data_IF_204325358682
#
_entry.id   IF_204325358682
#
_cell.length_a   1.000
_cell.length_b   1.000
_cell.length_c   1.000
_cell.angle_alpha   90.00
_cell.angle_beta   90.00
_cell.angle_gamma   90.00
#
_symmetry.space_group_name_H-M   'P 1'
#
loop_
_entity.id
_entity.type
_entity.pdbx_description
1 polymer ?
#
# COMPACT_ATOMS: atom_id res chain seq x y z
N UNK A 1 25.31 -0.68 -9.62
CA UNK A 1 24.56 -0.83 -8.54
C UNK A 1 23.48 -2.24 -9.32
N UNK A 2 23.30 -3.40 -8.26
CA UNK A 2 22.72 -4.50 -8.43
C UNK A 2 20.96 -4.05 -8.28
N UNK A 3 20.40 -4.13 -9.22
CA UNK A 3 18.61 -3.79 -9.50
C UNK A 3 18.08 -5.20 -10.06
N UNK A 4 16.52 -5.11 -9.97
CA UNK A 4 15.41 -5.97 -10.43
C UNK A 4 14.45 -4.92 -11.38
N UNK A 5 14.89 -5.10 -12.72
CA UNK A 5 14.18 -3.96 -14.06
C UNK A 5 13.93 -5.04 -14.97
N UNK A 6 12.38 -4.11 -15.99
CA UNK A 6 12.59 -4.57 -16.94
C UNK A 6 12.82 -3.94 -18.05
N UNK A 7 12.86 -4.85 -19.08
CA UNK A 7 13.37 -4.10 -20.65
C UNK A 7 12.07 -4.23 -22.09
N UNK A 8 11.23 -5.18 -21.08
CA UNK A 8 10.09 -5.05 -22.18
C UNK A 8 8.80 -5.36 -20.93
N UNK A 9 7.64 -5.41 -21.82
CA UNK A 9 6.46 -5.97 -20.50
C UNK A 9 6.08 -7.38 -20.66
N UNK A 10 5.62 -8.31 -19.85
CA UNK A 10 5.21 -9.93 -20.13
C UNK A 10 5.27 -10.90 -18.77
N UNK A 11 5.69 -11.71 -18.99
CA UNK A 11 5.47 -12.35 -17.32
C UNK A 11 6.71 -12.39 -16.53
N UNK A 12 7.07 -13.01 -15.58
CA UNK A 12 8.52 -12.72 -14.75
C UNK A 12 9.25 -13.03 -15.39
N UNK A 13 9.52 -13.95 -16.69
CA UNK A 13 10.55 -13.84 -17.82
C UNK A 13 11.23 -12.49 -18.07
N UNK A 14 10.39 -11.30 -17.67
CA UNK A 14 11.16 -9.93 -18.71
C UNK A 14 11.49 -9.39 -17.55
N UNK A 15 11.61 -9.59 -15.92
CA UNK A 15 12.50 -9.31 -15.24
C UNK A 15 13.88 -9.46 -14.89
N UNK A 16 14.72 -8.55 -14.90
CA UNK A 16 16.16 -9.18 -14.81
C UNK A 16 16.83 -8.74 -13.95
N UNK A 17 17.72 -9.22 -13.02
CA UNK A 17 18.60 -8.88 -11.94
C UNK A 17 20.13 -8.51 -12.58
N UNK A 18 20.33 -7.41 -12.67
CA UNK A 18 21.76 -7.06 -13.10
C UNK A 18 21.79 -6.35 -12.49
N UNK A 19 23.69 -5.28 -13.05
CA UNK A 19 24.12 -4.37 -13.16
C UNK A 19 23.02 -2.93 -13.90
N UNK A 20 23.30 -2.15 -13.08
CA UNK A 20 22.90 -0.42 -13.45
C UNK A 20 23.65 0.32 -12.78
N UNK A 21 23.69 1.58 -13.67
CA UNK A 21 24.41 2.80 -13.18
C UNK A 21 24.03 3.03 -12.20
N UNK A 22 25.01 3.61 -10.93
CA UNK A 22 24.62 4.37 -9.98
C UNK A 22 23.21 5.47 -10.24
N UNK A 23 21.92 5.41 -9.37
CA UNK A 23 21.48 7.11 -9.46
C UNK A 23 22.01 7.81 -9.59
N UNK A 24 21.57 9.19 -10.52
CA UNK A 24 22.06 10.30 -10.60
C UNK A 24 21.44 10.87 -9.60
N UNK A 25 22.27 11.30 -8.47
CA UNK A 25 21.74 12.92 -8.01
C UNK A 25 21.32 14.12 -8.50
N UNK A 26 19.93 14.57 -8.57
CA UNK A 26 19.95 16.20 -8.75
C UNK A 26 19.94 16.87 -7.49
N UNK A 27 19.90 18.30 -7.95
CA UNK A 27 20.38 19.19 -6.89
C UNK A 27 18.56 19.11 -5.80
N UNK A 28 19.25 19.02 -4.77
CA UNK A 28 17.77 18.35 -3.46
C UNK A 28 17.94 17.19 -3.49
N UNK A 29 18.37 16.24 -4.53
CA UNK A 29 18.05 15.03 -4.18
C UNK A 29 19.12 14.40 -2.86
N UNK A 30 18.38 13.36 -2.20
CA UNK A 30 19.03 12.49 -1.00
C UNK A 30 19.35 10.63 -2.04
N UNK A 31 20.52 10.52 -1.78
CA UNK A 31 20.72 9.16 -2.45
C UNK A 31 21.22 8.25 -1.27
N UNK A 32 20.11 7.41 -1.30
CA UNK A 32 19.24 6.01 -0.02
C UNK A 32 20.17 4.92 -0.63
N UNK A 33 20.60 4.33 0.49
CA UNK A 33 21.66 3.10 0.15
C UNK A 33 20.09 2.03 0.97
N UNK A 34 19.59 1.17 -0.25
CA UNK A 34 18.09 0.10 0.14
C UNK A 34 18.68 -0.89 1.16
N UNK A 35 18.00 -1.04 1.79
CA UNK A 35 18.26 -2.35 2.79
C UNK A 35 17.46 -3.65 2.42
N UNK A 36 16.03 -2.99 2.69
CA UNK A 36 14.97 -3.62 2.02
C UNK A 36 14.23 -2.85 1.01
N UNK A 37 13.00 -3.17 0.26
CA UNK A 37 11.91 -3.18 -0.73
C UNK A 37 10.75 -3.75 -0.35
N UNK A 38 9.62 -3.55 -0.75
CA UNK A 38 8.61 -4.53 -0.52
C UNK A 38 7.52 -4.89 -1.95
N UNK A 39 7.41 -5.89 -2.02
CA UNK A 39 6.55 -5.76 -3.15
C UNK A 39 4.82 -5.77 -3.39
N UNK A 40 4.11 -5.09 -4.21
CA UNK A 40 2.94 -4.42 -4.54
C UNK A 40 2.60 -4.88 -5.41
N UNK A 41 1.43 -4.90 -5.69
CA UNK A 41 0.17 -5.77 -7.06
C UNK A 41 0.62 -4.56 -8.39
N UNK A 42 1.05 -3.12 -8.23
CA UNK A 42 1.18 -2.50 -9.35
C UNK A 42 2.78 -2.72 -9.65
N UNK A 43 3.63 -3.43 -8.99
CA UNK A 43 4.57 -3.84 -9.67
C UNK A 43 4.53 -4.77 -10.63
N UNK A 44 3.23 -6.07 -10.58
CA UNK A 44 2.75 -6.43 -11.95
C UNK A 44 2.28 -6.24 -12.33
N UNK A 45 1.78 -4.90 -12.79
CA UNK A 45 0.73 -4.50 -13.65
C UNK A 45 1.95 -3.62 -14.57
N UNK A 46 3.07 -2.65 -13.65
CA UNK A 46 4.21 -2.46 -14.71
C UNK A 46 4.82 -2.92 -15.47
N UNK A 47 5.13 -4.67 -14.40
CA UNK A 47 5.84 -5.92 -15.60
C UNK A 47 4.91 -5.92 -16.24
N UNK A 48 3.90 -6.31 -16.14
CA UNK A 48 3.13 -6.67 -17.54
C UNK A 48 2.25 -6.17 -18.83
N UNK A 49 2.18 -5.00 -18.67
CA UNK A 49 2.12 -3.79 -19.36
C UNK A 49 2.45 -2.57 -19.05
N UNK A 50 2.69 -2.11 -18.15
CA UNK A 50 3.04 -0.57 -17.79
C UNK A 50 1.85 0.10 -17.16
N UNK A 51 0.91 -0.66 -17.07
CA UNK A 51 -0.58 0.08 -16.94
C UNK A 51 -1.18 1.35 -17.12
N UNK A 52 -0.55 1.29 -18.62
CA UNK A 52 -1.03 2.89 -19.25
C UNK A 52 -0.31 3.94 -18.89
N UNK A 53 0.66 3.47 -18.35
CA UNK A 53 1.88 4.76 -17.52
C UNK A 53 3.05 4.94 -18.38
N UNK A 54 3.18 6.30 -18.82
CA UNK A 54 4.13 6.66 -19.73
C UNK A 54 5.48 6.69 -18.95
N UNK A 55 6.20 5.62 -19.61
CA UNK A 55 7.98 5.33 -18.39
C UNK A 55 9.10 4.78 -20.00
N UNK A 56 9.87 4.68 -19.18
CA UNK A 56 11.17 4.58 -20.32
C UNK A 56 11.77 3.22 -19.39
N UNK A 57 12.02 2.42 -20.58
CA UNK A 57 12.71 1.26 -20.63
C UNK A 57 13.90 1.27 -20.77
N UNK A 58 15.12 0.51 -20.02
CA UNK A 58 15.15 -0.46 -18.61
C UNK A 58 14.44 0.02 -17.87
N UNK A 59 13.04 0.00 -17.02
CA UNK A 59 12.40 0.35 -15.62
C UNK A 59 13.35 -0.43 -14.58
N UNK A 60 13.70 0.70 -13.73
CA UNK A 60 13.98 -0.53 -12.04
C UNK A 60 12.48 -0.71 -11.67
N UNK A 61 11.74 -1.85 -11.25
CA UNK A 61 10.34 -1.47 -9.93
C UNK A 61 10.53 -1.11 -8.45
N UNK A 62 9.82 -1.17 -8.01
CA UNK A 62 9.27 -0.92 -6.79
C UNK A 62 9.13 0.00 -6.34
N UNK A 63 8.13 0.65 -5.29
CA UNK A 63 7.79 1.82 -4.54
C UNK A 63 8.15 1.92 -3.41
N UNK A 64 8.12 0.79 -2.36
CA UNK A 64 8.28 0.82 -1.53
C UNK A 64 10.29 0.55 -1.05
N UNK A 65 10.58 1.28 0.13
CA UNK A 65 12.07 0.92 0.74
C UNK A 65 12.28 1.69 1.75
N UNK A 66 12.99 1.21 1.96
CA UNK A 66 13.27 1.75 3.63
C UNK A 66 15.45 1.35 3.89
N UNK A 67 16.39 1.97 4.35
CA UNK A 67 17.55 1.92 4.24
C UNK A 67 18.59 3.15 4.79
N UNK A 68 19.44 3.53 4.57
CA UNK A 68 20.24 4.32 5.05
C UNK A 68 20.91 5.27 4.31
N UNK A 69 20.62 6.82 4.74
CA UNK A 69 21.32 7.73 3.50
C UNK A 69 22.59 7.21 3.29
N UNK A 70 22.98 7.62 2.08
CA UNK A 70 24.22 7.10 1.22
C UNK A 70 25.05 8.82 0.88
N UNK A 71 23.56 9.60 0.48
CA UNK A 71 24.16 11.10 -0.08
C UNK A 71 23.39 12.00 0.38
N UNK A 72 23.86 13.21 0.53
CA UNK A 72 23.11 14.60 0.57
C UNK A 72 24.16 15.64 -0.13
N UNK A 73 23.19 16.73 -0.15
CA UNK A 73 23.59 18.20 -0.82
C UNK A 73 24.08 18.65 0.60
N UNK A 74 25.23 19.47 0.36
CA UNK A 74 25.38 20.38 1.40
C UNK A 74 24.11 21.21 1.31
N UNK A 75 24.37 21.74 3.39
CA UNK A 75 23.19 22.43 3.52
C UNK A 75 21.79 22.04 3.50
N UNK A 76 21.50 20.49 2.96
CA UNK A 76 20.55 19.79 3.90
C UNK A 76 20.45 19.48 5.41
N UNK A 77 19.67 20.06 5.79
CA UNK A 77 19.81 20.26 7.72
C UNK A 77 19.22 18.95 8.50
N UNK A 78 18.11 18.28 7.76
CA UNK A 78 16.77 17.70 8.04
C UNK A 78 17.81 15.78 8.01
N UNK A 79 18.60 15.62 7.29
CA UNK A 79 19.02 14.39 6.80
C UNK A 79 20.31 14.20 6.94
N UNK A 80 20.37 13.15 7.65
CA UNK A 80 22.38 12.88 7.64
C UNK A 80 22.67 12.19 7.42
N UNK A 81 23.89 11.89 6.51
CA UNK A 81 24.95 10.19 5.68
C UNK A 81 24.79 9.79 7.17
N UNK A 82 24.04 8.34 7.08
CA UNK A 82 23.99 7.23 7.50
C UNK A 82 22.60 7.20 8.67
N UNK A 83 21.84 7.61 8.44
CA UNK A 83 20.74 7.73 8.81
C UNK A 83 19.71 6.87 8.40
N UNK A 84 19.04 6.38 9.23
CA UNK A 84 18.06 5.36 9.14
C UNK A 84 16.64 6.02 8.43
N UNK A 85 16.72 5.60 7.23
CA UNK A 85 15.70 6.26 6.51
C UNK A 85 14.44 5.05 5.89
N UNK A 86 12.93 5.70 5.54
CA UNK A 86 11.94 5.18 5.10
C UNK A 86 11.77 6.11 3.39
N UNK A 87 11.45 5.74 2.17
CA UNK A 87 10.88 6.13 1.10
C UNK A 87 9.73 6.65 1.20
N UNK A 88 8.87 7.88 0.60
CA UNK A 88 7.82 7.90 0.27
C UNK A 88 7.81 7.57 -1.72
N UNK A 89 7.15 7.20 -2.20
CA UNK A 89 7.11 6.78 -3.44
C UNK A 89 6.65 8.01 -4.75
N UNK A 90 5.73 8.99 -3.93
CA UNK A 90 5.50 9.72 -4.83
C UNK A 90 5.58 10.61 -4.85
N UNK A 91 6.64 11.78 -5.94
CA UNK A 91 7.24 12.90 -5.85
C UNK A 91 6.37 13.65 -6.12
N UNK A 92 5.98 14.62 -6.33
CA UNK A 92 5.07 16.11 -6.21
C UNK A 92 5.43 17.38 -7.05
N UNK A 93 5.28 17.60 -7.36
CA UNK A 93 5.87 18.63 -8.35
C UNK A 93 5.99 20.19 -7.61
N UNK A 94 5.19 20.17 -6.04
CA UNK A 94 5.73 21.05 -5.19
C UNK A 94 4.53 22.07 -5.35
N UNK A 95 4.15 22.83 -6.09
CA UNK A 95 3.86 23.92 -6.82
C UNK A 95 2.63 24.29 -7.09
N UNK A 96 1.94 23.36 -7.87
CA UNK A 96 0.46 23.26 -7.78
C UNK A 96 -0.50 23.18 -6.79
N UNK A 97 -1.95 23.81 -7.04
CA UNK A 97 -2.66 23.69 -6.00
C UNK A 97 -2.59 23.04 -5.19
N UNK A 98 -2.69 21.42 -5.39
CA UNK A 98 -2.67 20.35 -4.47
C UNK A 98 -1.81 20.38 -3.68
N UNK A 99 -0.52 20.56 -4.11
CA UNK A 99 0.60 20.74 -3.66
C UNK A 99 0.92 21.61 -2.41
N UNK A 100 0.34 22.71 -2.87
CA UNK A 100 0.23 24.04 -1.93
C UNK A 100 -0.63 24.06 -0.56
N UNK A 101 -2.26 23.16 -0.85
CA UNK A 101 -2.39 22.93 -0.30
C UNK A 101 -2.53 21.96 1.72
N UNK A 102 -0.95 20.94 0.78
CA UNK A 102 -0.60 19.96 1.48
C UNK A 102 -0.87 18.71 1.16
N UNK A 103 -2.39 18.51 0.01
CA UNK A 103 -2.34 17.35 -0.49
C UNK A 103 -1.69 16.83 -2.16
N UNK A 104 -0.28 16.65 -1.41
CA UNK A 104 0.21 16.28 -3.10
C UNK A 104 0.01 15.36 -3.87
N UNK A 105 -0.85 14.32 -3.21
CA UNK A 105 -1.09 12.83 -3.72
C UNK A 105 -2.07 13.27 -5.01
N UNK A 106 -3.08 14.35 -4.61
CA UNK A 106 -3.71 14.98 -5.73
C UNK A 106 -2.73 15.69 -7.20
N UNK A 107 -1.30 15.69 -7.07
CA UNK A 107 -0.66 16.64 -7.90
C UNK A 107 -1.04 16.27 -9.21
N UNK A 108 -1.51 16.43 -10.72
CA UNK A 108 -1.54 16.22 -11.64
C UNK A 108 -0.51 15.49 -12.43
N UNK A 109 0.96 16.49 -11.40
CA UNK A 109 2.34 15.85 -12.69
C UNK A 109 2.94 14.93 -11.33
N UNK A 110 2.33 14.39 -10.42
CA UNK A 110 2.91 13.68 -9.78
C UNK A 110 3.46 12.15 -9.95
N UNK A 111 4.97 11.68 -9.88
CA UNK A 111 5.24 10.51 -10.99
C UNK A 111 6.22 9.95 -9.46
N UNK A 112 5.70 7.93 -9.50
CA UNK A 112 5.89 7.46 -8.80
C UNK A 112 7.46 6.72 -9.18
N UNK A 113 7.86 6.13 -8.01
CA UNK A 113 9.09 5.14 -8.02
C UNK A 113 8.39 3.79 -8.52
N UNK A 114 9.48 3.28 -9.94
CA UNK A 114 9.14 2.23 -9.53
C UNK A 114 7.63 1.78 -10.99
N UNK A 115 7.71 3.21 -11.25
CA UNK A 115 6.61 3.63 -12.41
C UNK A 115 6.92 4.35 -13.45
N UNK A 116 7.06 6.08 -13.30
CA UNK A 116 8.01 7.19 -13.83
C UNK A 116 9.39 7.44 -13.53
N UNK A 117 9.91 7.42 -12.23
CA UNK A 117 11.23 6.63 -12.38
C UNK A 117 11.60 5.44 -12.06
N UNK A 118 13.39 5.14 -11.97
CA UNK A 118 13.53 3.90 -11.58
C UNK A 118 13.29 3.58 -9.54
N UNK A 119 12.87 3.07 -9.66
CA UNK A 119 12.23 2.25 -8.65
C UNK A 119 13.44 1.87 -7.10
N UNK A 120 12.74 1.01 -6.18
CA UNK A 120 13.26 0.45 -5.29
C UNK A 120 14.16 -0.94 -5.12
N UNK A 121 13.69 -1.45 -6.51
CA UNK A 121 14.05 -2.99 -6.26
C UNK A 121 15.76 -3.17 -6.80
N UNK A 122 16.98 -2.11 -5.71
CA UNK A 122 17.92 -1.74 -5.99
C UNK A 122 18.69 -1.71 -5.03
N UNK A 123 20.12 -1.74 -4.96
CA UNK A 123 20.64 -1.43 -3.78
C UNK A 123 20.69 0.27 -3.75
N UNK A 124 20.40 1.44 -4.52
CA UNK A 124 20.15 2.56 -4.14
C UNK A 124 19.50 3.30 -5.31
N UNK A 125 18.75 3.89 -4.38
CA UNK A 125 17.52 5.09 -4.91
C UNK A 125 18.31 6.66 -4.70
N UNK A 126 17.63 7.42 -5.98
CA UNK A 126 18.41 9.04 -5.58
C UNK A 126 16.24 9.05 -5.82
N UNK A 127 15.90 10.19 -4.72
CA UNK A 127 14.86 11.43 -4.56
C UNK A 127 14.76 12.52 -3.86
N UNK A 128 14.04 12.91 -4.33
CA UNK A 128 14.23 14.79 -2.98
C UNK A 128 14.05 13.97 -1.65
N UNK A 129 14.62 15.03 -1.13
CA UNK A 129 14.84 15.08 0.60
C UNK A 129 13.69 15.05 0.97
N UNK A 130 12.58 15.55 0.39
CA UNK A 130 11.09 16.07 0.92
C UNK A 130 10.06 14.53 1.11
N UNK A 131 10.73 13.22 0.23
CA UNK A 131 10.59 11.93 -0.13
C UNK A 131 11.18 11.12 1.07
N UNK A 132 12.13 11.29 2.43
CA UNK A 132 13.07 10.61 2.52
C UNK A 132 12.51 11.24 4.09
N UNK A 133 12.45 10.17 5.13
CA UNK A 133 11.59 10.16 6.61
C UNK A 133 12.65 9.50 7.23
N UNK A 134 12.61 9.84 9.00
CA UNK A 134 13.22 9.10 9.57
C UNK A 134 12.54 7.78 9.79
N UNK A 135 13.23 6.48 10.08
CA UNK A 135 12.42 4.95 10.27
C UNK A 135 12.06 5.20 11.40
N UNK A 136 11.20 4.43 12.07
CA UNK A 136 11.13 3.99 13.19
C UNK A 136 12.16 3.16 14.11
N UNK A 137 12.58 3.40 15.23
CA UNK A 137 13.65 2.92 15.70
C UNK A 137 13.57 1.55 16.23
N UNK A 138 11.85 1.17 16.21
CA UNK A 138 11.62 0.01 16.70
C UNK A 138 11.47 -1.27 15.53
N UNK A 139 11.69 -0.82 14.35
CA UNK A 139 11.20 -1.70 13.22
C UNK A 139 12.93 -2.17 12.77
N UNK A 140 12.53 -2.79 12.32
CA UNK A 140 13.86 -3.97 10.95
C UNK A 140 12.78 -2.79 9.51
N UNK A 141 14.29 -3.11 9.05
CA UNK A 141 13.89 -2.24 7.30
C UNK A 141 13.10 -3.04 6.42
N UNK A 142 12.99 -3.97 6.52
CA UNK A 142 11.83 -5.33 5.84
C UNK A 142 10.27 -4.01 6.39
N UNK A 143 10.57 -4.76 7.69
CA UNK A 143 8.68 -3.70 8.27
C UNK A 143 8.48 -2.35 7.94
N UNK A 144 9.55 -1.86 7.84
CA UNK A 144 9.96 -0.23 7.96
C UNK A 144 9.29 0.03 6.24
N UNK A 145 9.81 -0.75 5.22
CA UNK A 145 9.51 -0.71 4.07
C UNK A 145 8.05 -0.79 3.18
N UNK A 146 7.55 -1.70 4.73
CA UNK A 146 6.45 -2.38 4.33
C UNK A 146 5.30 -1.04 5.12
N UNK A 147 5.40 -0.03 5.14
CA UNK A 147 4.70 0.90 5.81
C UNK A 147 4.47 2.01 4.61
N UNK A 148 5.59 2.23 3.60
CA UNK A 148 5.22 2.46 2.24
C UNK A 148 3.80 2.36 1.80
N UNK A 149 3.49 1.76 0.30
CA UNK A 149 2.34 2.15 0.01
C UNK A 149 0.98 1.52 0.23
N UNK A 150 1.36 0.50 1.12
CA UNK A 150 -0.15 -0.22 1.52
C UNK A 150 -0.46 0.29 2.71
N UNK A 151 0.12 0.55 3.79
CA UNK A 151 -0.28 0.34 5.21
C UNK A 151 -0.57 2.87 4.78
N UNK A 152 -0.04 3.55 4.25
CA UNK A 152 -0.26 4.81 3.86
C UNK A 152 -1.38 4.54 3.12
N UNK A 153 -1.90 3.98 1.87
CA UNK A 153 -3.02 4.12 1.18
C UNK A 153 -4.41 3.12 2.54
N UNK A 154 -4.55 2.58 3.41
CA UNK A 154 -5.03 2.54 4.19
C UNK A 154 -5.24 3.20 5.19
N UNK A 155 -4.01 3.90 5.98
CA UNK A 155 -3.93 5.08 6.70
C UNK A 155 -5.02 5.80 5.91
N UNK A 156 -5.06 6.69 4.71
CA UNK A 156 -5.99 7.43 3.95
C UNK A 156 -7.50 6.99 3.55
N UNK A 157 -7.17 5.68 3.47
CA UNK A 157 -8.62 5.11 3.36
C UNK A 157 -9.54 5.17 4.68
N UNK A 158 -8.63 4.94 5.11
CA UNK A 158 -9.43 4.91 6.54
C UNK A 158 -9.84 6.01 7.51
N UNK A 159 -8.50 6.88 7.87
CA UNK A 159 -9.54 8.50 8.46
C UNK A 159 -9.24 9.67 7.36
N UNK A 160 -8.28 9.60 6.30
CA UNK A 160 -9.36 10.79 5.59
C UNK A 160 -9.64 10.64 4.74
N UNK A 161 -10.65 9.44 4.15
CA UNK A 161 -11.10 9.67 3.20
C UNK A 161 -12.31 8.70 3.66
N UNK A 162 -12.51 7.85 4.55
CA UNK A 162 -13.80 7.18 5.49
C UNK A 162 -14.37 7.82 6.97
N UNK A 163 -13.25 9.09 7.40
CA UNK A 163 -13.04 9.59 8.74
C UNK A 163 -13.74 8.55 10.01
N UNK A 164 -13.18 7.38 9.81
CA UNK A 164 -13.40 5.73 10.60
C UNK A 164 -13.26 6.69 11.98
N UNK A 165 -14.19 6.42 12.66
CA UNK A 165 -14.27 6.63 14.09
C UNK A 165 -14.54 5.21 15.18
N UNK A 166 -13.21 5.66 16.55
CA UNK A 166 -13.41 4.03 17.09
C UNK A 166 -14.42 3.34 17.52
N UNK A 167 -15.58 3.89 17.63
CA UNK A 167 -17.15 2.88 17.89
C UNK A 167 -17.56 2.36 16.43
N UNK A 168 -17.07 2.46 15.47
CA UNK A 168 -17.87 2.24 14.22
C UNK A 168 -17.01 1.02 13.73
N UNK A 169 -17.67 -0.17 12.68
CA UNK A 169 -17.69 -1.42 12.25
C UNK A 169 -17.16 -1.20 10.68
N UNK A 170 -15.79 -1.75 10.14
CA UNK A 170 -15.40 -1.62 9.11
C UNK A 170 -15.31 -3.02 8.23
N UNK A 171 -15.48 -2.82 7.05
CA UNK A 171 -15.72 -4.41 6.42
C UNK A 171 -14.15 -3.89 5.69
N UNK A 172 -13.76 -5.04 5.35
CA UNK A 172 -12.45 -5.19 4.87
C UNK A 172 -12.32 -6.04 4.24
N UNK A 173 -12.57 -6.07 2.25
CA UNK A 173 -12.66 -7.33 1.70
C UNK A 173 -10.92 -7.38 1.28
N UNK A 174 -10.73 -8.81 0.75
CA UNK A 174 -9.34 -9.49 0.18
C UNK A 174 -7.78 -9.84 1.15
N UNK A 175 -8.58 -10.01 3.04
CA UNK A 175 -7.72 -10.23 3.62
C UNK A 175 -6.53 -11.33 3.26
N UNK A 176 -5.06 -10.72 3.88
CA UNK A 176 -3.98 -11.16 3.34
C UNK A 176 -3.25 -10.54 2.57
N UNK A 177 -4.07 -9.35 1.46
CA UNK A 177 -3.07 -8.19 0.84
C UNK A 177 -3.02 -7.37 2.09
N UNK A 178 -1.73 -6.74 1.07
CA UNK A 178 -1.18 -5.84 2.23
C UNK A 178 -2.06 -4.36 2.62
N UNK A 179 -2.63 -3.89 1.84
CA UNK A 179 -3.83 -2.90 1.91
C UNK A 179 -4.70 -3.82 3.21
N UNK A 180 -5.04 -4.26 2.67
CA UNK A 180 -6.53 -4.78 3.96
C UNK A 180 -5.58 -5.00 5.30
N UNK A 181 -4.96 -6.01 5.25
CA UNK A 181 -3.69 -6.13 6.53
C UNK A 181 -3.78 -4.61 7.29
N UNK A 182 -2.93 -3.53 6.35
CA UNK A 182 -3.08 -2.84 7.07
C UNK A 182 -4.56 -1.87 7.52
N UNK A 183 -5.22 -2.34 6.76
CA UNK A 183 -6.52 -1.36 7.19
C UNK A 183 -7.24 -2.06 8.50
N UNK A 184 -6.63 -3.83 8.46
CA UNK A 184 -7.08 -4.29 9.72
C UNK A 184 -6.30 -3.94 10.92
N UNK A 185 -4.92 -3.87 10.94
CA UNK A 185 -4.04 -2.82 11.90
C UNK A 185 -4.47 -1.67 12.66
N UNK A 186 -4.72 -0.63 11.59
CA UNK A 186 -5.03 0.37 11.87
C UNK A 186 -6.62 0.95 12.21
N UNK A 187 -7.68 -0.18 11.81
CA UNK A 187 -8.59 -0.04 12.54
C UNK A 187 -9.04 -0.60 14.23
N UNK A 188 -7.83 -1.67 14.39
CA UNK A 188 -8.11 -1.72 15.57
C UNK A 188 -7.23 -1.27 16.62
N UNK A 189 -5.76 -0.43 16.20
CA UNK A 189 -5.80 0.34 17.14
C UNK A 189 -6.19 1.54 16.73
N UNK A 190 -7.10 2.07 16.28
CA UNK A 190 -8.20 3.10 16.33
C UNK A 190 -8.95 2.99 17.31
N UNK A 191 -9.57 1.45 17.82
CA UNK A 191 -10.65 1.33 18.30
C UNK A 191 -11.60 0.71 17.82
N UNK A 192 -11.70 0.84 16.47
CA UNK A 192 -13.43 0.12 15.90
C UNK A 192 -13.15 -1.35 15.97
N UNK A 193 -14.16 -1.54 15.53
CA UNK A 193 -14.86 -3.18 15.16
C UNK A 193 -13.90 -3.71 13.54
N UNK A 194 -13.56 -4.44 13.41
CA UNK A 194 -13.01 -5.31 12.18
C UNK A 194 -13.69 -6.05 11.76
N UNK A 195 -14.47 -6.62 10.70
CA UNK A 195 -14.84 -7.32 9.97
C UNK A 195 -13.95 -8.01 8.90
N UNK A 196 -13.90 -9.06 8.68
CA UNK A 196 -12.84 -9.50 7.05
C UNK A 196 -13.44 -10.34 6.49
N UNK A 197 -12.79 -10.22 5.14
CA UNK A 197 -13.61 -11.48 4.05
C UNK A 197 -12.23 -11.92 3.84
N UNK A 198 -12.15 -13.63 3.26
CA UNK A 198 -11.26 -14.09 1.88
C UNK A 198 -12.10 -15.47 1.41
N UNK A 199 -11.11 -16.04 0.52
CA UNK A 199 -11.52 -17.08 0.13
C UNK A 199 -11.03 -18.33 0.71
N UNK A 200 -10.01 -17.87 1.47
CA UNK A 200 -9.12 -18.89 2.24
C UNK A 200 -9.08 -18.91 4.17
N UNK A 201 -9.50 -20.31 4.32
CA UNK A 201 -10.28 -20.03 5.51
C UNK A 201 -8.63 -19.94 6.78
N UNK A 202 -7.18 -20.23 6.27
CA UNK A 202 -5.96 -20.18 6.60
C UNK A 202 -6.08 -18.38 7.15
N UNK A 203 -6.02 -17.89 5.53
CA UNK A 203 -5.86 -17.03 6.10
C UNK A 203 -6.99 -15.77 6.89
N UNK A 204 -8.21 -16.35 7.11
CA UNK A 204 -9.03 -15.85 7.81
C UNK A 204 -8.77 -16.25 9.47
N UNK A 205 -7.82 -17.77 9.58
CA UNK A 205 -7.74 -17.81 10.98
C UNK A 205 -6.76 -16.81 11.58
N UNK A 206 -5.71 -16.69 10.40
CA UNK A 206 -4.49 -15.51 11.07
C UNK A 206 -5.17 -13.86 10.92
N UNK A 207 -6.05 -13.92 10.13
CA UNK A 207 -6.82 -12.62 10.52
C UNK A 207 -7.47 -12.30 11.93
N UNK A 208 -8.41 -13.24 12.28
CA UNK A 208 -8.93 -13.51 13.60
C UNK A 208 -7.77 -13.43 14.74
N UNK A 209 -6.54 -13.84 15.03
CA UNK A 209 -5.54 -14.11 15.54
C UNK A 209 -4.70 -12.53 15.58
N UNK A 210 -4.77 -11.92 14.24
CA UNK A 210 -4.33 -10.24 14.35
C UNK A 210 -5.82 -9.51 14.88
N UNK A 211 -6.38 -9.73 15.35
CA UNK A 211 -7.47 -9.11 15.95
C UNK A 211 -8.85 -8.69 15.44
N UNK A 212 -9.21 -9.28 14.48
CA UNK A 212 -10.56 -9.31 13.34
C UNK A 212 -11.50 -9.85 14.36
N UNK A 213 -12.60 -9.17 14.80
CA UNK A 213 -13.95 -9.60 15.54
C UNK A 213 -14.81 -10.24 14.61
N UNK A 214 -14.85 -10.80 13.17
CA UNK A 214 -15.40 -11.85 12.56
C UNK A 214 -14.38 -11.64 11.24
N UNK A 215 -14.63 -12.79 11.13
CA UNK A 215 -14.32 -13.38 9.61
C UNK A 215 -15.41 -14.22 8.50
N UNK A 216 -15.15 -13.43 7.45
CA UNK A 216 -16.42 -14.26 6.43
C UNK A 216 -15.56 -15.12 5.64
N UNK A 217 -15.57 -16.37 5.12
CA UNK A 217 -15.21 -16.86 3.75
C UNK A 217 -16.35 -16.55 2.38
N UNK A 218 -15.79 -15.49 1.54
CA UNK A 218 -16.80 -15.13 0.51
C UNK A 218 -17.08 -15.85 -0.83
N UNK A 219 -16.15 -17.57 -0.44
CA UNK A 219 -16.59 -18.55 -1.23
C UNK A 219 -17.79 -19.67 -1.22
N UNK A 220 -17.97 -19.61 0.23
CA UNK A 220 -19.38 -20.66 1.08
C UNK A 220 -19.95 -19.82 1.47
N UNK A 221 -19.84 -18.42 2.17
CA UNK A 221 -21.10 -17.42 2.82
C UNK A 221 -21.64 -16.58 2.29
N UNK A 222 -22.82 -16.21 1.88
CA UNK A 222 -23.00 -14.53 1.23
C UNK A 222 -22.54 -13.58 2.65
N UNK A 223 -21.45 -12.67 1.57
CA UNK A 223 -20.68 -11.88 2.95
C UNK A 223 -21.84 -11.15 3.02
N UNK A 224 -22.78 -10.52 2.63
CA UNK A 224 -23.49 -9.42 3.23
C UNK A 224 -24.46 -10.10 3.91
N UNK A 225 -25.29 -10.63 4.19
CA UNK A 225 -25.87 -11.81 4.89
C UNK A 225 -25.48 -11.94 6.56
N UNK A 226 -23.90 -12.60 6.33
CA UNK A 226 -23.05 -13.16 7.52
C UNK A 226 -22.44 -11.09 8.18
N UNK A 227 -22.55 -10.23 7.30
CA UNK A 227 -22.12 -8.77 7.94
C UNK A 227 -23.57 -8.69 8.45
N UNK A 228 -24.75 -8.69 7.84
CA UNK A 228 -26.15 -7.98 8.95
C UNK A 228 -26.67 -8.68 10.06
N UNK A 229 -26.07 -10.53 9.87
CA UNK A 229 -26.31 -11.30 11.02
C UNK A 229 -25.20 -10.53 12.09
N UNK A 230 -23.89 -10.71 11.78
CA UNK A 230 -22.78 -10.22 13.04
C UNK A 230 -23.13 -8.71 13.61
N UNK A 231 -24.28 -7.41 12.97
CA UNK A 231 -24.35 -6.36 13.11
C UNK A 231 -25.62 -5.76 13.58
N UNK A 232 -26.22 -6.94 13.75
CA UNK A 232 -27.75 -7.00 14.08
C UNK A 232 -29.02 -6.13 12.83
N UNK A 233 -28.63 -6.44 11.89
CA UNK A 233 -29.45 -5.95 10.70
C UNK A 233 -28.91 -4.33 10.52
N UNK A 234 -28.09 -4.04 10.75
CA UNK A 234 -27.66 -2.76 11.01
C UNK A 234 -26.99 -2.45 9.92
N UNK A 235 -25.52 -3.14 9.27
CA UNK A 235 -24.87 -3.41 8.78
C UNK A 235 -23.45 -2.35 9.10
N UNK A 236 -22.78 -1.95 7.96
CA UNK A 236 -20.98 -1.37 8.77
C UNK A 236 -21.22 -0.33 8.56
N UNK A 237 -20.11 1.03 9.15
CA UNK A 237 -19.80 1.93 8.62
C UNK A 237 -19.32 2.37 7.54
N UNK A 238 -18.21 1.72 7.40
CA UNK A 238 -17.42 1.67 6.01
C UNK A 238 -16.99 0.42 5.41
N UNK A 239 -16.41 0.32 4.29
CA UNK A 239 -16.47 -0.55 3.69
C UNK A 239 -14.74 0.02 3.41
N UNK A 240 -13.65 -1.21 3.15
CA UNK A 240 -12.81 -0.81 2.80
C UNK A 240 -12.17 -2.01 1.59
N UNK A 241 -12.14 -1.59 0.19
CA UNK A 241 -12.16 -1.88 -0.99
C UNK A 241 -11.25 -1.95 -1.87
N UNK A 242 -10.28 -2.86 -2.16
CA UNK A 242 -9.63 -3.17 -3.23
C UNK A 242 -9.86 -4.42 -3.88
N UNK A 243 -10.71 -5.03 -4.23
CA UNK A 243 -10.90 -5.98 -5.23
C UNK A 243 -11.94 -5.43 -6.26
N UNK A 244 -12.98 -4.78 -6.06
CA UNK A 244 -13.36 -4.38 -7.32
C UNK A 244 -14.48 -5.19 -7.77
N UNK A 245 -14.78 -5.46 -9.10
CA UNK A 245 -16.14 -5.89 -9.79
C UNK A 245 -16.98 -6.96 -8.59
N UNK A 246 -15.99 -8.08 -8.58
CA UNK A 246 -16.66 -9.44 -8.34
C UNK A 246 -17.00 -9.25 -6.65
N UNK A 247 -16.53 -8.49 -5.72
CA UNK A 247 -17.43 -7.77 -4.42
C UNK A 247 -18.08 -6.50 -4.37
N UNK A 248 -18.00 -5.84 -5.47
CA UNK A 248 -18.93 -4.41 -4.97
C UNK A 248 -19.92 -5.03 -5.09
N UNK A 249 -21.56 -5.24 -5.48
CA UNK A 249 -22.22 -5.39 -4.48
C UNK A 249 -22.81 -6.32 -3.34
N UNK A 250 -21.61 -7.40 -3.23
CA UNK A 250 -21.35 -7.40 -1.18
C UNK A 250 -21.12 -6.15 -0.27
N UNK A 251 -20.16 -5.91 -1.07
CA UNK A 251 -19.91 -4.50 -0.52
C UNK A 251 -21.09 -3.22 -0.49
N UNK A 252 -21.72 -2.94 -1.08
CA UNK A 252 -22.79 -1.89 -1.26
C UNK A 252 -23.88 -2.50 -0.13
N UNK A 253 -24.00 -3.44 -0.59
CA UNK A 253 -25.23 -4.41 0.42
C UNK A 253 -24.74 -4.38 1.89
N UNK A 254 -23.35 -4.61 2.47
CA UNK A 254 -23.10 -4.97 3.86
C UNK A 254 -22.96 -3.37 4.53
N UNK A 255 -23.36 -2.08 3.60
CA UNK A 255 -23.12 -1.04 4.29
C UNK A 255 -24.64 -0.35 5.14
N UNK A 256 -24.31 0.09 6.40
CA UNK A 256 -25.70 0.62 6.79
C UNK A 256 -25.60 2.28 6.24
N UNK A 257 -27.11 2.48 6.54
CA UNK A 257 -27.51 4.14 6.32
C UNK A 257 -26.12 5.09 6.55
N UNK A 258 -25.91 6.14 5.30
CA UNK A 258 -25.35 6.88 5.40
C UNK A 258 -23.39 6.58 5.46
N UNK A 259 -23.53 5.17 5.40
CA UNK A 259 -22.01 4.52 5.74
C UNK A 259 -21.17 4.68 4.54
N UNK A 260 -19.89 4.51 4.60
CA UNK A 260 -18.72 4.89 3.27
C UNK A 260 -18.41 3.82 2.93
N UNK A 261 -18.07 3.76 1.60
CA UNK A 261 -17.12 2.43 0.83
C UNK A 261 -16.07 3.47 0.16
N UNK A 262 -14.88 3.20 0.26
CA UNK A 262 -13.65 3.78 0.16
C UNK A 262 -13.17 2.45 -0.78
N UNK A 263 -12.69 3.05 -2.10
CA UNK A 263 -12.18 2.21 -2.98
C UNK A 263 -10.79 2.55 -3.62
N UNK A 264 -9.45 1.58 -3.41
CA UNK A 264 -8.44 1.82 -4.05
C UNK A 264 -7.60 0.77 -5.13
N UNK A 265 -8.44 -0.17 -5.85
CA UNK A 265 -8.50 -0.89 -6.13
C UNK A 265 -9.17 -1.78 -6.91
N UNK A 266 -8.65 -2.57 -7.97
CA UNK A 266 -10.05 -3.33 -9.10
C UNK A 266 -9.20 -3.98 -9.41
N UNK A 267 -8.41 -5.39 -8.76
CA UNK A 267 -7.95 -6.60 -9.02
C UNK A 267 -9.12 -7.57 -9.60
N UNK A 268 -10.08 -7.49 -9.94
CA UNK A 268 -11.24 -8.29 -10.25
C UNK A 268 -11.93 -8.01 -11.43
N UNK A 269 -11.44 -6.60 -11.93
CA UNK A 269 -12.31 -5.62 -12.68
C UNK A 269 -12.96 -4.27 -12.01
N UNK A 270 -12.90 -3.24 -13.24
CA UNK A 270 -13.63 -2.06 -12.79
C UNK A 270 -14.50 -1.66 -12.67
N UNK A 271 -15.36 -2.20 -13.79
CA UNK A 271 -16.57 -1.69 -14.18
C UNK A 271 -17.58 -2.47 -13.60
N UNK A 272 -17.64 -2.29 -12.59
CA UNK A 272 -18.91 -3.09 -11.33
C UNK A 272 -20.49 -2.21 -11.64
N UNK A 273 -21.88 -2.67 -11.28
CA UNK A 273 -22.86 -2.19 -11.25
C UNK A 273 -22.74 -1.16 -10.52
N UNK A 274 -23.45 0.02 -10.04
CA UNK A 274 -23.21 0.80 -9.36
C UNK A 274 -24.57 0.78 -8.24
N UNK A 275 -25.67 -0.03 -8.67
CA UNK A 275 -26.77 -0.10 -7.68
C UNK A 275 -27.41 1.63 -7.11
N UNK A 276 -27.39 2.45 -8.16
CA UNK A 276 -27.57 3.98 -7.80
C UNK A 276 -28.77 4.55 -6.88
N UNK A 277 -29.93 3.30 -6.77
CA UNK A 277 -31.08 3.01 -5.79
C UNK A 277 -30.70 3.23 -4.74
N UNK A 278 -29.81 1.57 -4.63
CA UNK A 278 -29.11 2.10 -3.12
C UNK A 278 -28.33 2.98 -2.84
N UNK A 279 -27.33 3.80 -3.53
CA UNK A 279 -26.72 4.56 -3.38
C UNK A 279 -27.74 5.55 -2.63
N UNK A 280 -28.84 5.96 -3.38
CA UNK A 280 -29.80 7.15 -2.93
C UNK A 280 -30.13 7.14 -1.56
N UNK A 281 -31.42 6.04 -1.88
CA UNK A 281 -31.71 5.31 -0.93
C UNK A 281 -31.35 5.36 0.61
N UNK A 282 -30.21 4.96 0.56
CA UNK A 282 -29.41 4.87 1.65
C UNK A 282 -28.15 5.83 2.33
N UNK A 283 -28.01 6.84 1.23
CA UNK A 283 -27.60 8.04 1.54
C UNK A 283 -26.32 7.39 1.45
N UNK A 284 -25.48 6.99 0.48
CA UNK A 284 -24.13 6.13 0.42
C UNK A 284 -23.52 6.90 0.23
N UNK A 285 -22.13 6.77 0.58
CA UNK A 285 -20.83 7.71 -0.06
C UNK A 285 -19.67 6.41 -0.37
N UNK A 286 -19.15 7.05 -2.07
CA UNK A 286 -18.27 5.82 -2.82
C UNK A 286 -16.77 6.64 -2.94
N UNK A 287 -16.16 6.54 -2.44
CA UNK A 287 -14.67 7.54 -1.74
C UNK A 287 -13.81 6.87 -2.63
N UNK A 288 -13.25 7.28 -3.72
CA UNK A 288 -11.81 6.94 -3.95
C UNK A 288 -10.73 7.03 -3.58
N UNK A 289 -9.89 6.49 -3.50
CA UNK A 289 -8.36 6.78 -2.55
C UNK A 289 -7.34 6.32 -3.71
N UNK A 290 -5.90 6.43 -3.40
CA UNK A 290 -4.87 5.89 -4.19
C UNK A 290 -3.82 7.04 -2.92
N UNK A 291 -2.84 5.83 -2.51
CA UNK A 291 -1.45 6.37 -1.33
C UNK A 291 -2.00 7.27 -0.50
N UNK A 292 -1.21 8.07 0.11
CA UNK A 292 -1.62 8.99 0.69
C UNK A 292 -0.30 10.45 0.48
N UNK A 293 -0.92 11.38 1.92
CA UNK A 293 0.29 12.88 1.54
C UNK A 293 1.48 12.15 2.58
N UNK A 294 2.36 13.75 2.96
CA UNK A 294 3.26 13.32 3.63
C UNK A 294 2.93 13.56 5.14
N UNK A 295 2.01 14.52 5.64
CA UNK A 295 1.67 14.37 6.55
C UNK A 295 0.67 12.78 7.00
N UNK A 296 0.32 12.93 6.74
CA UNK A 296 -0.70 10.95 6.41
C UNK A 296 0.49 10.02 6.85
N UNK A 297 1.60 10.28 6.35
CA UNK A 297 3.04 9.59 6.60
C UNK A 297 3.52 9.66 7.66
N UNK A 298 3.83 10.99 7.62
CA UNK A 298 4.55 11.13 9.57
C UNK A 298 3.96 11.05 10.27
N UNK A 299 2.23 10.69 10.02
CA UNK A 299 1.15 10.55 11.49
C UNK A 299 1.61 8.63 11.60
N UNK A 300 1.21 8.24 10.21
CA UNK A 300 1.40 6.55 10.72
C UNK A 300 2.75 5.98 11.05
N UNK A 301 4.06 6.42 10.94
CA UNK A 301 5.46 6.59 11.36
C UNK A 301 5.37 6.75 12.44
N UNK A 302 4.85 7.65 13.30
CA UNK A 302 4.24 7.89 14.57
C UNK A 302 3.76 7.26 15.08
N UNK A 303 2.61 6.45 14.63
CA UNK A 303 1.93 5.21 15.19
C UNK A 303 2.92 4.44 15.27
N UNK A 304 4.01 3.78 14.28
CA UNK A 304 4.52 2.79 14.56
C UNK A 304 5.24 2.74 15.61
N UNK A 305 6.36 4.31 15.67
CA UNK A 305 7.08 4.52 16.67
C UNK A 305 6.28 4.38 18.10
N UNK A 306 4.60 4.50 18.53
CA UNK A 306 4.65 4.56 19.79
C UNK A 306 3.29 4.04 20.18
N UNK A 307 2.66 3.37 19.28
CA UNK A 307 1.30 2.35 19.33
C UNK A 307 2.00 0.77 18.54
N UNK A 308 3.10 0.84 18.06
CA UNK A 308 3.67 -0.77 18.50
C UNK A 308 2.67 -1.43 17.39
N UNK A 309 2.60 -0.72 16.05
CA UNK A 309 2.10 -0.84 14.85
C UNK A 309 3.40 -1.57 14.26
N UNK A 310 3.47 -2.79 13.52
CA UNK A 310 4.29 -3.77 12.78
C UNK A 310 3.58 -4.34 11.67
N UNK A 311 4.30 -3.93 10.21
CA UNK A 311 3.64 -4.48 8.93
C UNK A 311 3.65 -6.02 9.18
N UNK A 312 2.69 -6.82 8.70
CA UNK A 312 2.94 -8.27 8.83
C UNK A 312 3.63 -8.81 7.32
N UNK A 313 4.88 -9.21 7.69
CA UNK A 313 5.84 -9.80 6.44
C UNK A 313 5.74 -11.42 6.56
N UNK A 314 5.09 -11.67 5.37
CA UNK A 314 4.75 -12.87 4.78
C UNK A 314 6.07 -14.18 5.06
N UNK A 315 7.02 -13.09 4.01
CA UNK A 315 8.38 -14.06 3.76
C UNK A 315 9.47 -12.82 3.02
N UNK A 316 10.36 -13.11 3.00
CA UNK A 316 11.86 -12.44 3.04
C UNK A 316 12.26 -12.95 2.04
N UNK A 317 13.13 -12.33 0.31
CA UNK A 317 14.11 -12.54 -0.41
C UNK A 317 14.77 -12.00 -0.49
N UNK A 318 16.76 -12.52 -1.23
CA UNK A 318 17.50 -11.54 -1.65
C UNK A 318 16.88 -10.81 -3.09
N UNK A 319 17.38 -9.98 -3.28
CA UNK A 319 17.49 -9.02 -4.82
C UNK A 319 17.50 -10.56 -5.91
N UNK A 320 18.11 -11.54 -5.92
CA UNK A 320 18.53 -12.24 -6.88
C UNK A 320 17.38 -14.31 -6.82
N UNK A 321 16.28 -13.75 -5.34
CA UNK A 321 14.72 -14.45 -5.28
C UNK A 321 13.62 -13.36 -5.60
N UNK A 322 14.11 -12.20 -6.62
CA UNK A 322 12.76 -11.44 -6.76
C UNK A 322 11.98 -11.94 -7.84
N UNK A 323 12.09 -13.19 -8.45
CA UNK A 323 10.64 -13.89 -9.25
C UNK A 323 10.40 -14.78 -8.61
N UNK A 324 11.36 -15.71 -7.23
CA UNK A 324 10.10 -15.89 -6.50
C UNK A 324 9.10 -15.60 -5.68
N UNK A 325 9.37 -14.47 -5.55
CA UNK A 325 8.87 -13.54 -4.52
C UNK A 325 7.92 -12.64 -5.09
N UNK A 326 8.03 -12.59 -6.65
CA UNK A 326 6.64 -11.97 -7.99
C UNK A 326 5.48 -12.86 -8.31
N UNK A 327 5.89 -14.02 -8.37
CA UNK A 327 4.99 -15.76 -8.33
C UNK A 327 4.35 -15.59 -7.46
N UNK A 328 5.02 -15.57 -6.41
CA UNK A 328 3.96 -15.64 -4.68
C UNK A 328 3.25 -14.67 -4.68
N UNK A 329 3.21 -13.37 -5.08
CA UNK A 329 2.50 -12.30 -5.02
C UNK A 329 1.42 -12.40 -6.21
N UNK A 330 1.91 -12.48 -7.64
CA UNK A 330 0.90 -13.27 -8.49
C UNK A 330 -0.07 -14.12 -7.94
N UNK A 331 0.23 -15.39 -7.33
CA UNK A 331 -0.59 -16.72 -7.32
C UNK A 331 -1.33 -15.81 -6.11
N UNK A 332 -1.18 -15.47 -5.04
CA UNK A 332 -1.99 -14.53 -4.04
C UNK A 332 -1.77 -15.42 -2.86
N UNK A 333 -0.43 -16.17 -2.93
CA UNK A 333 -0.62 -16.65 -1.58
C UNK A 333 0.22 -16.32 -0.74
N UNK A 334 0.71 -14.96 -0.70
CA UNK A 334 0.90 -13.83 0.77
C UNK A 334 -0.31 -13.71 1.44
N UNK A 335 0.28 -13.70 2.83
CA UNK A 335 -0.29 -12.88 3.62
C UNK A 335 0.31 -11.66 4.24
N UNK A 336 0.11 -10.69 4.05
CA UNK A 336 1.17 -9.56 4.50
C UNK A 336 1.74 -9.38 3.09
N UNK A 337 3.53 -8.80 3.59
CA UNK A 337 3.62 -8.04 2.58
C UNK A 337 5.19 -9.19 2.41
N UNK A 338 5.24 -8.99 1.07
CA UNK A 338 7.08 -9.77 0.58
C UNK A 338 8.22 -9.29 0.63
N UNK A 339 9.18 -9.11 1.09
CA UNK A 339 10.22 -8.38 1.45
C UNK A 339 11.28 -8.90 0.67
N UNK A 340 11.74 -7.94 -0.35
CA UNK A 340 13.11 -7.84 -0.87
C UNK A 340 14.25 -7.46 -0.36
N UNK A 341 15.40 -8.13 0.60
CA UNK A 341 16.48 -7.57 1.04
C UNK A 341 17.27 -7.08 0.34
N UNK A 342 18.31 -6.00 0.30
CA UNK A 342 19.65 -6.00 -0.08
C UNK A 342 20.65 -5.99 0.79
N UNK A 343 22.03 -6.38 0.40
CA UNK A 343 23.22 -6.91 1.27
C UNK A 343 23.40 -5.61 2.07
N UNK A 344 24.29 -6.09 3.13
CA UNK A 344 24.47 -5.06 4.20
C UNK A 344 25.57 -3.82 3.21
#
# INVERSE_FOLDING_TARGET
MKAAFIKGHGGNEVVEVGERPMPVRRPGDVRVRLRAATLNRVDLYMRDSGAGITHTLPQVLGLDGAGIVDAVDDGETLLSVGQRVVVHPGIACGRCEACQRGDAVLCASIRYLGEHRDGTLAEYVSLPAANVFPMPASLDFAEAAALGVNHLTAWRMLFTKARFRPWETVLIFGIGGGVSLAALQLARLAGGRAIVTSRDDGKLQRAIALGADHAINGATQDVAREVMAFTGGRGVDVVIENVGQAVWSSALKSLARGGRLVTCGATSGDQPSADLRRVFVRQLQILGSSLGNFDEYRNLLGWAEHRALRPVIDSRHSLDGVHAALDRLEAGRQFGKIAIEMPA
#
